data_IF_272614318195
#
_entry.id   IF_272614318195
#
_cell.length_a   1.000
_cell.length_b   1.000
_cell.length_c   1.000
_cell.angle_alpha   90.00
_cell.angle_beta   90.00
_cell.angle_gamma   90.00
#
_symmetry.space_group_name_H-M   'P 1'
#
loop_
_entity.id
_entity.type
_entity.pdbx_description
1 polymer ?
#
# COMPACT_ATOMS: atom_id res chain seq x y z
N UNK A 1 -26.61 -0.16 -71.75
CA UNK A 1 -25.36 -0.93 -71.34
C UNK A 1 -25.62 -1.44 -69.84
N UNK A 2 -26.21 -2.62 -69.43
CA UNK A 2 -26.39 -3.12 -67.74
C UNK A 2 -25.20 -3.49 -67.58
N UNK A 3 -24.45 -2.66 -66.59
CA UNK A 3 -23.17 -3.02 -66.40
C UNK A 3 -23.25 -4.62 -65.01
N UNK A 4 -22.94 -5.31 -65.16
CA UNK A 4 -22.48 -6.13 -64.02
C UNK A 4 -21.97 -6.34 -62.83
N UNK A 5 -23.35 -6.58 -62.25
CA UNK A 5 -23.14 -6.23 -60.63
C UNK A 5 -22.13 -6.58 -59.98
N UNK A 6 -20.84 -6.48 -59.84
CA UNK A 6 -19.67 -6.74 -59.53
C UNK A 6 -19.87 -6.36 -57.94
N UNK A 7 -19.89 -7.76 -56.87
CA UNK A 7 -19.68 -7.42 -55.32
C UNK A 7 -17.86 -7.76 -55.08
N UNK A 8 -17.46 -7.00 -55.03
CA UNK A 8 -15.74 -6.40 -54.20
C UNK A 8 -16.06 -7.41 -52.53
N UNK A 9 -15.51 -8.41 -52.43
CA UNK A 9 -15.25 -9.18 -50.80
C UNK A 9 -14.81 -8.60 -49.86
N UNK A 10 -14.48 -7.36 -49.73
CA UNK A 10 -14.73 -6.39 -48.67
C UNK A 10 -15.20 -5.68 -48.17
N UNK A 11 -16.76 -6.08 -49.67
CA UNK A 11 -17.95 -5.61 -48.53
C UNK A 11 -18.92 -6.73 -47.61
N UNK A 12 -18.22 -7.91 -48.02
CA UNK A 12 -18.73 -9.02 -47.22
C UNK A 12 -18.65 -8.90 -45.29
N UNK A 13 -17.69 -8.17 -44.97
CA UNK A 13 -17.30 -8.03 -43.93
C UNK A 13 -17.57 -6.74 -43.18
N UNK A 14 -18.35 -5.68 -43.89
CA UNK A 14 -18.58 -4.27 -43.68
C UNK A 14 -19.67 -4.66 -42.14
N UNK A 15 -20.78 -5.56 -42.38
CA UNK A 15 -21.43 -5.80 -41.02
C UNK A 15 -21.18 -6.49 -40.21
N UNK A 16 -20.01 -7.14 -40.35
CA UNK A 16 -19.55 -7.45 -38.92
C UNK A 16 -18.87 -6.72 -38.43
N UNK A 17 -17.88 -5.56 -38.95
CA UNK A 17 -17.11 -4.74 -39.01
C UNK A 17 -18.02 -3.73 -37.97
N UNK A 18 -18.91 -3.48 -38.72
CA UNK A 18 -20.12 -2.46 -38.00
C UNK A 18 -19.93 -2.79 -36.37
N UNK A 19 -20.93 -3.92 -36.88
CA UNK A 19 -21.20 -4.61 -35.40
C UNK A 19 -20.07 -4.69 -34.03
N UNK A 20 -18.94 -5.43 -34.53
CA UNK A 20 -17.82 -5.16 -33.48
C UNK A 20 -17.62 -3.99 -33.05
N UNK A 21 -17.62 -2.70 -34.20
CA UNK A 21 -17.52 -1.30 -33.44
C UNK A 21 -18.15 -1.38 -32.82
N UNK A 22 -19.29 -1.25 -32.96
CA UNK A 22 -20.27 -1.27 -31.97
C UNK A 22 -20.16 -1.31 -30.25
N UNK A 23 -19.46 -2.93 -30.35
CA UNK A 23 -19.35 -3.60 -29.36
C UNK A 23 -18.27 -2.60 -28.65
N UNK A 24 -17.37 -2.56 -29.14
CA UNK A 24 -15.70 -1.39 -28.72
C UNK A 24 -16.36 -0.13 -28.21
N UNK A 25 -17.56 0.86 -29.37
CA UNK A 25 -17.94 1.85 -28.34
C UNK A 25 -18.87 0.89 -27.11
N UNK A 26 -19.41 0.13 -26.57
CA UNK A 26 -20.34 0.04 -25.72
C UNK A 26 -18.83 -0.31 -24.52
N UNK A 27 -17.94 -0.79 -24.58
CA UNK A 27 -16.97 -1.34 -23.57
C UNK A 27 -16.14 0.11 -23.05
N UNK A 28 -16.00 0.79 -24.45
CA UNK A 28 -15.24 1.65 -23.92
C UNK A 28 -16.18 2.69 -23.05
N UNK A 29 -17.26 2.90 -23.04
CA UNK A 29 -18.31 3.79 -22.71
C UNK A 29 -18.40 3.05 -21.04
N UNK A 30 -18.01 2.08 -20.75
CA UNK A 30 -18.35 1.53 -19.52
C UNK A 30 -17.02 1.73 -18.82
N UNK A 31 -15.56 1.59 -19.62
CA UNK A 31 -14.44 1.98 -19.08
C UNK A 31 -14.53 3.00 -18.68
N UNK A 32 -14.95 4.14 -19.41
CA UNK A 32 -15.05 5.59 -18.75
C UNK A 32 -16.07 5.62 -17.76
N UNK A 33 -17.13 4.90 -17.62
CA UNK A 33 -17.95 5.36 -16.03
C UNK A 33 -17.29 4.74 -15.31
N UNK A 34 -16.16 3.88 -15.30
CA UNK A 34 -15.64 2.94 -14.35
C UNK A 34 -14.50 4.39 -13.60
N UNK A 35 -13.53 4.71 -14.53
CA UNK A 35 -12.40 5.91 -14.26
C UNK A 35 -13.11 6.95 -13.85
N UNK A 36 -14.27 7.58 -14.56
CA UNK A 36 -15.11 8.64 -13.57
C UNK A 36 -15.27 8.26 -12.23
N UNK A 37 -15.70 7.03 -12.13
CA UNK A 37 -16.11 6.46 -9.98
C UNK A 37 -15.10 6.54 -9.72
N UNK A 38 -14.04 6.20 -10.44
CA UNK A 38 -12.75 6.10 -9.46
C UNK A 38 -12.37 7.10 -9.24
N UNK A 39 -11.82 7.84 -10.06
CA UNK A 39 -11.68 9.41 -9.95
C UNK A 39 -12.49 10.76 -8.98
N UNK A 40 -13.92 9.72 -8.74
CA UNK A 40 -14.93 10.45 -7.58
C UNK A 40 -14.52 10.19 -6.66
N UNK A 41 -14.40 8.76 -6.11
CA UNK A 41 -14.34 7.91 -5.34
C UNK A 41 -13.11 8.27 -4.13
N UNK A 42 -11.77 8.48 -5.35
CA UNK A 42 -10.64 8.91 -4.61
C UNK A 42 -10.71 10.28 -4.21
N UNK A 43 -11.79 11.27 -4.12
CA UNK A 43 -11.99 12.97 -3.90
C UNK A 43 -13.42 12.95 -2.85
N UNK A 44 -13.63 11.29 -2.89
CA UNK A 44 -14.51 11.59 -1.80
C UNK A 44 -13.84 11.60 0.16
N UNK A 45 -14.60 12.84 0.56
CA UNK A 45 -14.03 12.58 2.71
C UNK A 45 -14.04 11.20 3.08
N UNK A 46 -12.56 10.57 3.12
CA UNK A 46 -12.34 9.36 3.91
C UNK A 46 -11.60 8.59 2.92
N UNK A 47 -10.92 8.77 1.62
CA UNK A 47 -10.28 8.06 0.80
C UNK A 47 -10.28 6.82 0.60
N UNK A 48 -11.54 6.13 0.60
CA UNK A 48 -11.51 4.91 0.15
C UNK A 48 -10.50 4.47 -1.50
N UNK A 49 -9.61 4.08 -0.98
CA UNK A 49 -9.31 3.51 -1.52
C UNK A 49 -9.05 1.98 -2.79
N UNK A 50 -10.74 1.63 -2.89
CA UNK A 50 -11.43 0.63 -3.33
C UNK A 50 -12.69 0.99 -4.04
N UNK A 51 -12.87 0.53 -4.93
CA UNK A 51 -14.25 0.76 -5.22
C UNK A 51 -14.88 -0.82 -5.80
N UNK A 52 -16.34 -1.24 -5.75
CA UNK A 52 -16.92 -1.67 -6.31
C UNK A 52 -17.86 -1.85 -7.30
N UNK A 53 -17.91 -2.12 -8.54
CA UNK A 53 -18.54 -1.33 -9.51
C UNK A 53 -19.09 -2.63 -9.87
N UNK A 54 -20.35 -2.80 -10.00
CA UNK A 54 -21.59 -3.90 -10.61
C UNK A 54 -21.83 -3.35 -12.21
N UNK A 55 -21.13 -4.24 -13.10
CA UNK A 55 -21.46 -4.31 -14.29
C UNK A 55 -22.84 -4.49 -15.08
N UNK A 56 -23.51 -3.53 -15.71
CA UNK A 56 -24.86 -3.37 -16.30
C UNK A 56 -24.98 -4.55 -17.11
N UNK A 57 -26.07 -5.41 -17.30
CA UNK A 57 -26.46 -6.61 -18.55
C UNK A 57 -26.53 -5.76 -19.72
N UNK A 58 -26.72 -4.52 -19.79
CA UNK A 58 -26.62 -4.49 -21.47
C UNK A 58 -27.18 -2.81 -21.13
N UNK A 59 -26.52 -1.77 -22.08
CA UNK A 59 -26.15 -0.69 -22.57
C UNK A 59 -27.42 -0.07 -23.84
N UNK A 60 -28.44 0.96 -22.75
CA UNK A 60 -29.16 1.00 -23.97
C UNK A 60 -28.48 2.04 -25.28
N UNK A 61 -28.94 1.51 -26.74
CA UNK A 61 -28.72 2.19 -27.65
C UNK A 61 -27.75 1.31 -28.39
N UNK A 62 -27.10 0.57 -27.88
CA UNK A 62 -26.03 -0.53 -28.25
C UNK A 62 -26.80 -2.07 -28.49
N UNK A 63 -26.41 -2.63 -29.77
CA UNK A 63 -26.51 -3.86 -29.67
C UNK A 63 -26.13 -4.68 -28.67
N UNK A 64 -26.81 -6.19 -28.76
CA UNK A 64 -26.45 -6.89 -27.63
C UNK A 64 -25.20 -7.28 -27.37
N UNK A 65 -24.30 -7.11 -25.82
CA UNK A 65 -23.15 -7.10 -25.88
C UNK A 65 -23.31 -8.69 -24.72
N UNK A 66 -22.07 -9.46 -25.00
CA UNK A 66 -21.87 -10.29 -24.32
C UNK A 66 -21.14 -9.76 -23.01
N UNK A 67 -21.47 -10.18 -21.95
CA UNK A 67 -21.59 -9.96 -20.38
C UNK A 67 -19.96 -10.31 -19.82
N UNK A 68 -19.80 -11.42 -20.31
CA UNK A 68 -18.24 -12.21 -20.11
C UNK A 68 -17.30 -11.37 -21.11
N UNK A 69 -17.70 -11.29 -22.33
CA UNK A 69 -16.45 -10.75 -23.10
C UNK A 69 -15.85 -9.03 -22.65
N UNK A 70 -17.12 -8.04 -22.21
CA UNK A 70 -17.30 -7.34 -21.67
C UNK A 70 -16.39 -7.06 -20.45
N UNK A 71 -16.42 -7.66 -19.24
CA UNK A 71 -15.76 -8.16 -18.05
C UNK A 71 -14.43 -8.11 -18.53
N UNK A 72 -14.30 -9.15 -19.35
CA UNK A 72 -12.82 -9.64 -19.39
C UNK A 72 -11.81 -8.58 -20.25
N UNK A 73 -12.30 -7.76 -21.19
CA UNK A 73 -11.98 -6.32 -21.86
C UNK A 73 -11.63 -5.41 -20.39
N UNK A 74 -12.35 -5.23 -20.02
CA UNK A 74 -12.53 -3.83 -18.77
C UNK A 74 -11.33 -4.22 -17.69
N UNK A 75 -11.13 -5.36 -17.55
CA UNK A 75 -10.53 -6.33 -16.60
C UNK A 75 -8.64 -6.01 -17.05
N UNK A 76 -8.70 -6.83 -18.49
CA UNK A 76 -7.87 -6.36 -18.79
C UNK A 76 -7.49 -4.91 -19.09
N UNK A 77 -8.10 -3.86 -19.50
CA UNK A 77 -7.48 -2.75 -19.53
C UNK A 77 -7.00 -1.99 -17.98
N UNK A 78 -8.32 -2.25 -17.17
CA UNK A 78 -7.95 -2.41 -15.91
C UNK A 78 -6.01 -2.38 -15.27
N UNK A 79 -6.23 -3.87 -15.26
CA UNK A 79 -4.58 -4.31 -14.81
C UNK A 79 -4.03 -3.58 -15.96
N UNK A 80 -3.70 -3.48 -16.89
CA UNK A 80 -2.53 -2.55 -18.21
C UNK A 80 -2.21 -1.36 -17.43
N UNK A 81 -3.33 -0.59 -16.43
CA UNK A 81 -3.01 0.58 -15.96
C UNK A 81 -2.35 0.29 -14.44
N UNK A 82 -2.27 -0.59 -14.14
CA UNK A 82 -1.86 -1.26 -13.39
C UNK A 82 -2.67 -1.15 -11.30
N UNK A 83 -4.50 -0.66 -12.14
CA UNK A 83 -5.43 -1.47 -10.65
C UNK A 83 -5.26 -3.07 -10.57
N UNK A 84 -5.24 -3.41 -8.84
CA UNK A 84 -5.17 -4.59 -8.35
C UNK A 84 -7.24 -4.58 -8.64
N UNK A 85 -7.36 -5.82 -10.00
CA UNK A 85 -8.63 -6.17 -10.24
C UNK A 85 -9.05 -7.49 -9.78
N UNK A 86 -10.32 -8.05 -9.06
CA UNK A 86 -11.06 -8.81 -8.36
C UNK A 86 -12.46 -8.94 -9.40
N UNK A 87 -12.69 -10.00 -9.94
CA UNK A 87 -14.12 -10.23 -10.17
C UNK A 87 -14.20 -11.57 -9.72
N UNK A 88 -15.65 -10.97 -9.17
CA UNK A 88 -17.03 -11.82 -8.20
C UNK A 88 -17.98 -11.92 -8.99
N UNK A 89 -18.84 -13.22 -9.23
CA UNK A 89 -20.08 -13.57 -9.94
C UNK A 89 -21.11 -13.19 -9.47
N UNK A 90 -21.96 -12.68 -10.03
CA UNK A 90 -22.35 -13.04 -11.58
C UNK A 90 -20.98 -11.46 -12.46
N UNK A 91 -21.41 -10.50 -11.85
CA UNK A 91 -21.02 -9.12 -12.67
C UNK A 91 -20.58 -8.10 -11.56
N UNK A 92 -19.58 -8.52 -10.68
CA UNK A 92 -19.07 -7.36 -9.37
C UNK A 92 -17.71 -7.59 -9.46
N UNK A 93 -17.12 -5.81 -10.31
CA UNK A 93 -15.86 -5.78 -9.69
C UNK A 93 -15.45 -5.46 -9.05
N UNK A 94 -14.43 -5.77 -8.02
CA UNK A 94 -13.33 -5.19 -7.22
C UNK A 94 -12.59 -4.60 -7.75
N UNK A 95 -12.03 -3.18 -7.54
CA UNK A 95 -11.50 -2.40 -7.93
C UNK A 95 -10.64 -1.66 -6.91
N UNK A 96 -8.72 -1.82 -6.59
CA UNK A 96 -8.32 -0.93 -6.08
C UNK A 96 -7.19 -0.86 -6.60
N UNK A 97 -6.67 0.55 -5.64
CA UNK A 97 -5.18 1.14 -5.79
C UNK A 97 -4.66 1.73 -4.70
N UNK A 98 -4.73 0.92 -3.39
CA UNK A 98 -3.91 1.13 -2.27
C UNK A 98 -2.59 1.21 -2.86
N UNK A 99 -1.96 0.36 -4.09
CA UNK A 99 -0.21 0.16 -4.02
C UNK A 99 -0.12 1.80 -4.32
N UNK A 100 -0.82 2.50 -5.39
CA UNK A 100 -0.60 3.89 -5.75
C UNK A 100 -0.52 4.89 -4.62
N UNK A 101 -1.53 4.80 -3.50
CA UNK A 101 -1.63 5.87 -2.00
C UNK A 101 -0.25 5.25 -1.07
N UNK A 102 0.05 3.95 -0.93
CA UNK A 102 1.25 3.80 -0.36
C UNK A 102 2.54 4.95 -0.94
N UNK A 103 2.52 4.70 -2.12
CA UNK A 103 3.66 5.20 -2.88
C UNK A 103 4.13 6.77 -3.00
N UNK A 104 2.72 6.96 -3.11
CA UNK A 104 2.84 8.72 -2.88
C UNK A 104 2.63 9.23 -1.01
N UNK A 105 2.05 8.56 -0.68
CA UNK A 105 2.00 8.78 1.02
C UNK A 105 3.87 8.63 1.50
N UNK A 106 4.07 7.72 1.12
CA UNK A 106 5.67 7.59 1.23
C UNK A 106 6.70 8.53 0.70
N UNK A 107 6.15 9.16 -0.40
CA UNK A 107 6.93 9.73 -1.64
C UNK A 107 6.78 11.59 -1.12
N UNK A 108 5.76 11.90 -1.27
CA UNK A 108 5.24 13.00 -1.83
C UNK A 108 4.64 13.85 -0.11
N UNK A 109 4.34 12.88 0.98
CA UNK A 109 3.71 13.91 1.91
C UNK A 109 4.77 14.52 2.72
N UNK A 110 5.55 15.37 2.78
CA UNK A 110 6.27 16.63 3.44
C UNK A 110 6.55 16.10 5.02
N UNK A 111 5.55 16.04 5.57
CA UNK A 111 5.09 15.49 7.02
C UNK A 111 6.11 14.20 7.25
N UNK A 112 5.73 13.36 6.52
CA UNK A 112 6.30 11.51 6.15
C UNK A 112 8.15 11.96 6.37
N UNK A 113 8.19 12.55 5.28
CA UNK A 113 10.07 12.79 4.93
C UNK A 113 10.66 13.64 6.22
N UNK A 114 9.90 14.53 6.61
CA UNK A 114 10.18 15.35 7.96
C UNK A 114 10.19 14.38 9.17
N UNK A 115 9.60 13.27 9.21
CA UNK A 115 9.67 11.75 10.58
C UNK A 115 10.36 11.03 10.22
N UNK A 116 10.65 11.41 9.06
CA UNK A 116 11.90 10.12 8.53
C UNK A 116 13.68 9.97 8.60
N UNK A 117 13.79 9.42 9.88
CA UNK A 117 15.70 9.73 9.80
C UNK A 117 16.80 9.59 8.64
N UNK A 118 17.16 10.14 8.39
CA UNK A 118 18.40 10.44 7.29
C UNK A 118 19.28 9.03 6.98
N UNK A 119 18.45 8.08 6.30
CA UNK A 119 19.34 6.53 6.31
C UNK A 119 20.37 7.23 6.26
N UNK A 120 21.48 6.16 6.71
CA UNK A 120 23.22 6.60 6.49
C UNK A 120 23.12 6.13 5.20
N UNK A 121 23.43 7.00 4.05
CA UNK A 121 24.08 6.58 3.11
C UNK A 121 24.46 5.69 2.73
N UNK A 122 24.54 4.29 2.41
CA UNK A 122 25.65 3.69 2.43
C UNK A 122 25.92 3.48 0.74
N UNK A 123 27.25 4.57 0.71
CA UNK A 123 27.82 4.40 -0.28
C UNK A 123 28.40 3.31 -0.67
N UNK A 124 28.51 2.67 -1.47
CA UNK A 124 28.83 0.94 -2.05
C UNK A 124 30.28 1.65 -2.65
N UNK A 125 31.42 1.82 -1.58
CA UNK A 125 32.57 2.55 -1.81
C UNK A 125 33.16 1.29 -2.30
N UNK A 126 33.73 1.24 -3.89
CA UNK A 126 34.64 0.44 -4.58
C UNK A 126 35.86 -0.49 -3.72
N UNK A 127 35.44 -1.82 -3.68
CA UNK A 127 36.80 -2.44 -3.24
C UNK A 127 38.46 -2.24 -4.15
N UNK A 128 38.95 -1.54 -3.93
CA UNK A 128 40.51 -1.91 -4.38
C UNK A 128 41.45 -1.68 -3.46
N UNK A 129 42.35 -2.98 -3.31
CA UNK A 129 43.44 -3.64 -2.46
C UNK A 129 44.51 -2.61 -2.61
N UNK A 130 45.11 -2.08 -1.50
CA UNK A 130 46.80 -2.26 -1.33
C UNK A 130 46.74 -2.46 0.41
N UNK A 131 48.06 -3.15 0.62
CA UNK A 131 48.46 -3.52 2.09
C UNK A 131 49.69 -2.40 2.23
N UNK A 132 49.22 -1.94 3.95
CA UNK A 132 50.61 -1.30 4.77
C UNK A 132 51.13 -2.32 5.97
N UNK A 133 52.03 -2.60 6.15
CA UNK A 133 52.40 -3.74 7.04
C UNK A 133 52.98 -2.77 8.29
N UNK A 134 52.72 -3.17 9.56
CA UNK A 134 52.59 -2.36 10.67
C UNK A 134 53.88 -2.61 11.37
N UNK A 135 54.05 -1.23 12.45
CA UNK A 135 54.85 -1.09 13.06
C UNK A 135 54.56 0.17 14.16
N UNK A 136 54.33 -0.24 15.30
CA UNK A 136 54.16 0.90 16.39
C UNK A 136 53.11 1.91 17.04
N UNK A 137 52.45 1.79 17.42
CA UNK A 137 51.47 2.83 18.51
C UNK A 137 51.48 4.44 18.74
N UNK A 138 51.04 4.92 19.30
CA UNK A 138 49.55 4.69 20.53
C UNK A 138 48.45 5.53 19.90
N UNK A 139 47.51 5.28 19.74
CA UNK A 139 46.07 5.80 19.97
C UNK A 139 45.18 5.48 19.72
N UNK A 140 43.91 5.82 20.08
CA UNK A 140 42.61 5.29 20.34
C UNK A 140 41.78 4.42 19.35
N UNK A 141 41.47 3.03 20.54
CA UNK A 141 40.07 2.85 20.12
C UNK A 141 39.68 1.32 19.88
N UNK A 142 38.59 0.42 20.39
CA UNK A 142 37.70 -0.55 20.25
C UNK A 142 38.12 -1.65 19.82
N UNK A 143 37.46 -2.25 21.27
CA UNK A 143 36.92 -3.91 21.49
C UNK A 143 35.72 -3.58 21.12
N UNK A 144 35.49 -4.52 20.70
CA UNK A 144 33.99 -5.19 20.57
C UNK A 144 33.57 -5.78 22.02
N UNK A 145 33.09 -4.65 22.37
CA UNK A 145 31.79 -4.88 24.04
C UNK A 145 30.95 -5.71 23.51
N UNK A 146 30.87 -7.03 23.80
CA UNK A 146 29.40 -7.31 24.21
C UNK A 146 28.61 -7.10 24.76
N UNK A 147 27.58 -6.92 24.64
CA UNK A 147 26.09 -6.73 25.52
C UNK A 147 26.58 -6.61 27.42
N UNK A 148 26.96 -7.55 27.68
CA UNK A 148 27.41 -7.98 28.78
C UNK A 148 28.47 -7.36 29.16
N UNK A 149 29.66 -6.48 28.60
CA UNK A 149 30.38 -5.83 29.44
C UNK A 149 30.34 -4.35 29.18
N UNK A 150 29.06 -3.86 28.87
CA UNK A 150 28.55 -2.40 29.06
C UNK A 150 28.46 -1.77 30.53
N UNK A 151 29.28 -0.64 30.90
CA UNK A 151 29.32 -0.46 32.37
C UNK A 151 28.54 1.12 31.95
N UNK A 152 27.67 1.23 32.66
CA UNK A 152 26.85 2.48 31.85
C UNK A 152 27.52 3.57 32.52
N UNK A 153 27.29 4.91 32.03
CA UNK A 153 28.48 6.16 33.06
C UNK A 153 26.90 6.30 34.03
N UNK A 154 27.47 6.90 35.93
CA UNK A 154 27.57 7.13 36.54
C UNK A 154 25.61 7.80 36.97
N UNK A 155 26.09 8.60 35.60
CA UNK A 155 24.91 9.65 35.52
C UNK A 155 23.11 8.88 34.92
N UNK A 156 23.56 7.64 34.31
CA UNK A 156 22.38 7.16 33.94
C UNK A 156 22.06 6.17 35.00
N UNK A 157 22.66 5.64 36.18
CA UNK A 157 22.27 5.09 36.96
C UNK A 157 20.84 5.88 38.07
N UNK A 158 21.64 6.57 38.23
CA UNK A 158 20.62 7.93 38.42
C UNK A 158 19.54 8.15 38.41
N UNK A 159 19.11 7.85 37.32
CA UNK A 159 17.45 8.22 36.30
C UNK A 159 17.03 6.85 36.27
N UNK A 160 17.44 5.85 36.66
CA UNK A 160 16.81 4.14 36.97
C UNK A 160 16.16 4.44 38.35
N UNK A 161 17.03 4.93 39.40
CA UNK A 161 16.22 4.53 40.35
C UNK A 161 15.06 5.94 40.62
N UNK A 162 14.04 4.63 41.15
CA UNK A 162 12.53 5.57 41.27
C UNK A 162 13.11 6.90 42.59
N UNK A 163 12.62 7.51 42.31
CA UNK A 163 12.81 8.18 43.39
C UNK A 163 11.74 8.29 44.76
N UNK A 164 12.05 8.08 46.06
CA UNK A 164 11.34 7.64 46.84
C UNK A 164 10.44 8.35 47.25
N UNK A 165 9.28 7.87 47.30
CA UNK A 165 7.79 8.61 47.43
C UNK A 165 8.12 9.57 48.50
N UNK A 166 7.42 10.47 48.67
CA UNK A 166 7.44 11.64 49.63
C UNK A 166 6.98 11.01 50.71
N UNK A 167 7.08 11.01 52.11
CA UNK A 167 6.19 10.62 53.30
C UNK A 167 4.77 11.37 53.40
N UNK A 168 3.86 10.53 53.20
CA UNK A 168 2.57 11.01 53.74
C UNK A 168 2.55 11.37 54.76
N UNK A 169 2.31 12.95 55.28
CA UNK A 169 2.18 13.11 56.31
C UNK A 169 0.63 12.89 57.18
N UNK A 170 0.44 11.59 57.88
CA UNK A 170 -0.46 11.45 59.06
C UNK A 170 -0.92 9.94 58.70
N UNK A 171 0.04 8.60 59.14
CA UNK A 171 -0.36 7.72 59.41
C UNK A 171 0.39 6.99 60.71
N UNK A 172 0.70 7.52 61.42
CA UNK A 172 1.31 6.74 62.80
C UNK A 172 0.34 5.76 63.34
N UNK A 173 1.03 4.91 63.55
CA UNK A 173 0.52 3.49 63.98
C UNK A 173 -0.62 2.62 64.01
N UNK A 174 -1.13 1.93 63.18
CA UNK A 174 -2.03 0.20 63.47
C UNK A 174 -2.06 -0.75 62.54
N UNK A 175 -1.83 -1.63 63.48
CA UNK A 175 -2.06 -2.88 62.84
C UNK A 175 -2.29 -3.15 61.43
N UNK A 176 -1.54 -4.13 61.11
CA UNK A 176 -1.64 -4.39 59.74
C UNK A 176 -2.92 -5.83 59.94
N UNK A 177 -3.65 -5.40 59.51
CA UNK A 177 -4.98 -6.31 59.27
C UNK A 177 -5.23 -7.48 58.47
N UNK A 178 -4.23 -7.05 57.42
CA UNK A 178 -3.70 -8.12 56.44
C UNK A 178 -3.09 -9.82 56.79
N UNK A 179 -2.37 -9.57 57.94
CA UNK A 179 -1.72 -10.53 58.95
C UNK A 179 -2.91 -11.46 59.55
N UNK A 180 -4.01 -11.15 60.07
CA UNK A 180 -4.96 -11.46 60.69
C UNK A 180 -6.19 -12.31 60.00
N UNK A 181 -6.20 -12.36 58.69
CA UNK A 181 -6.96 -12.97 57.75
C UNK A 181 -6.86 -14.59 56.91
N UNK A 182 -5.73 -14.89 57.55
CA UNK A 182 -4.93 -16.22 57.28
C UNK A 182 -4.78 -17.23 58.04
N UNK A 183 -5.18 -16.71 59.70
CA UNK A 183 -5.00 -18.39 60.73
C UNK A 183 -6.18 -18.74 61.51
N UNK A 184 -6.87 -19.54 60.66
CA UNK A 184 -8.23 -20.15 61.01
C UNK A 184 -7.91 -21.75 60.32
N UNK A 185 -7.30 -22.54 61.00
CA UNK A 185 -7.30 -23.56 61.56
C UNK A 185 -6.07 -24.21 62.46
#
# INVERSE_FOLDING_TARGET
MDATPKLEPKQLFTKRESRDRARLKAYNQLLGQIHHRIFTTSQLPGNPNYLMYTVPPFIIGLPHIDLEDCIVYIVFQLRSSGFEVRFTYPNLLYISWKSYEREYLLKQNPIVQAMTPPTPIVKKLDKSKVKFTETASPASGQHQAKAAEYIPPASFVNTLTRPPNPPRPGATGAGNVLADLWNFT
#
